data_IF_695798734725
#
_entry.id   IF_695798734725
#
_cell.length_a   1.000
_cell.length_b   1.000
_cell.length_c   1.000
_cell.angle_alpha   90.00
_cell.angle_beta   90.00
_cell.angle_gamma   90.00
#
_symmetry.space_group_name_H-M   'P 1'
#
loop_
_entity.id
_entity.type
_entity.pdbx_description
1 polymer ?
#
# COMPACT_ATOMS: atom_id res chain seq x y z
N UNK A 1 8.55 3.35 -5.04
CA UNK A 1 8.37 2.76 -6.68
C UNK A 1 6.71 3.47 -6.78
N UNK A 2 6.88 4.04 -7.93
CA UNK A 2 5.63 4.41 -8.51
C UNK A 2 4.79 3.10 -9.26
N UNK A 3 3.53 3.24 -9.20
CA UNK A 3 2.94 1.77 -9.78
C UNK A 3 3.36 1.57 -11.13
N UNK A 4 3.85 2.49 -11.99
CA UNK A 4 4.16 2.38 -13.43
C UNK A 4 5.77 2.10 -13.51
N UNK A 5 6.48 2.07 -12.69
CA UNK A 5 7.51 1.63 -12.69
C UNK A 5 7.92 0.11 -12.12
N UNK A 6 6.84 -0.08 -11.28
CA UNK A 6 6.59 -1.69 -10.66
C UNK A 6 6.03 -2.49 -11.86
N UNK A 7 4.81 -1.80 -12.51
CA UNK A 7 4.95 -2.76 -13.86
C UNK A 7 5.77 -3.06 -15.17
N UNK A 8 6.84 -2.15 -15.20
CA UNK A 8 7.25 -1.86 -16.07
C UNK A 8 8.62 -2.81 -15.96
N UNK A 9 9.18 -3.30 -14.83
CA UNK A 9 10.06 -4.19 -14.17
C UNK A 9 9.98 -5.44 -14.03
N UNK A 10 8.43 -6.23 -14.21
CA UNK A 10 7.67 -6.61 -13.78
C UNK A 10 7.46 -7.85 -15.21
N UNK A 11 7.98 -8.95 -15.65
CA UNK A 11 7.29 -9.84 -16.25
C UNK A 11 6.20 -10.03 -16.72
N UNK A 12 5.58 -10.25 -15.77
CA UNK A 12 4.04 -11.34 -16.00
C UNK A 12 3.25 -10.51 -14.57
N UNK A 13 1.49 -10.66 -14.63
CA UNK A 13 0.84 -10.09 -13.86
C UNK A 13 0.30 -11.34 -12.92
N UNK A 14 0.09 -11.39 -11.20
CA UNK A 14 -0.25 -12.36 -10.92
C UNK A 14 -1.75 -11.96 -10.29
N UNK A 15 -2.26 -12.95 -10.25
CA UNK A 15 -3.84 -12.64 -9.83
C UNK A 15 -4.43 -14.23 -9.65
N UNK A 16 -4.08 -15.25 -9.95
CA UNK A 16 -4.67 -16.20 -9.11
C UNK A 16 -3.40 -16.56 -8.12
N UNK A 17 -4.92 -17.53 -7.20
CA UNK A 17 -4.25 -17.56 -5.90
C UNK A 17 -3.77 -19.15 -6.09
N UNK A 18 -3.36 -19.41 -6.42
CA UNK A 18 -3.12 -21.33 -6.74
C UNK A 18 -1.79 -21.18 -7.69
N UNK A 19 -1.02 -22.04 -6.79
CA UNK A 19 0.15 -22.23 -7.51
C UNK A 19 0.57 -23.53 -8.09
N UNK A 20 0.11 -25.01 -8.15
CA UNK A 20 0.40 -25.62 -9.00
C UNK A 20 -1.22 -25.84 -9.70
N UNK A 21 -1.42 -26.54 -10.45
CA UNK A 21 -2.98 -27.30 -11.51
C UNK A 21 -3.29 -28.39 -11.03
N UNK A 22 -3.99 -29.06 -12.11
CA UNK A 22 -4.76 -30.64 -11.64
C UNK A 22 -3.68 -31.44 -12.50
N UNK A 23 -2.21 -31.10 -13.08
CA UNK A 23 -1.21 -31.63 -13.32
C UNK A 23 0.15 -31.24 -12.43
N UNK A 24 -0.16 -30.93 -11.49
CA UNK A 24 0.92 -30.84 -10.76
C UNK A 24 1.90 -29.73 -10.94
N UNK A 25 2.05 -28.87 -11.88
CA UNK A 25 3.01 -27.75 -12.98
C UNK A 25 1.95 -26.49 -12.06
N UNK A 26 3.16 -25.60 -11.89
CA UNK A 26 3.08 -23.90 -11.99
C UNK A 26 2.36 -23.82 -12.77
N UNK A 27 1.48 -22.64 -12.80
CA UNK A 27 -0.07 -22.20 -13.81
C UNK A 27 0.81 -20.65 -13.98
N UNK A 28 0.30 -20.68 -15.08
CA UNK A 28 0.17 -19.41 -15.72
C UNK A 28 -0.93 -18.18 -14.68
N UNK A 29 -0.23 -17.02 -13.89
CA UNK A 29 -0.85 -15.91 -13.57
C UNK A 29 -0.70 -16.37 -11.87
N UNK A 30 -0.22 -17.47 -11.13
CA UNK A 30 -0.20 -17.88 -10.38
C UNK A 30 1.12 -17.52 -9.60
N UNK A 31 1.37 -17.59 -8.37
CA UNK A 31 2.81 -17.07 -7.75
C UNK A 31 3.54 -18.16 -8.19
N UNK A 32 3.94 -19.11 -8.58
CA UNK A 32 4.74 -20.25 -9.47
C UNK A 32 4.98 -19.84 -10.90
N UNK A 33 4.04 -19.07 -10.90
CA UNK A 33 4.42 -18.69 -12.83
C UNK A 33 6.18 -19.03 -13.79
N UNK A 34 5.77 -19.69 -14.38
CA UNK A 34 7.10 -20.19 -14.94
C UNK A 34 8.05 -19.00 -15.70
N UNK A 35 7.73 -17.80 -16.07
CA UNK A 35 8.22 -16.64 -16.14
C UNK A 35 8.63 -16.02 -14.96
N UNK A 36 8.37 -16.23 -13.93
CA UNK A 36 9.22 -15.41 -12.95
C UNK A 36 10.54 -16.12 -12.14
N UNK A 37 10.58 -17.51 -12.95
CA UNK A 37 11.51 -18.47 -12.70
C UNK A 37 11.50 -19.85 -12.27
N UNK A 38 12.40 -21.10 -12.35
CA UNK A 38 11.48 -22.40 -11.80
C UNK A 38 11.89 -22.33 -10.51
N UNK A 39 10.60 -22.70 -9.92
CA UNK A 39 10.87 -22.62 -8.13
C UNK A 39 11.33 -23.60 -7.81
N UNK A 40 11.77 -24.82 -8.32
CA UNK A 40 12.86 -25.92 -7.85
C UNK A 40 13.13 -26.88 -9.33
N UNK A 41 14.46 -27.82 -8.70
CA UNK A 41 15.00 -28.41 -9.64
C UNK A 41 14.04 -29.22 -11.18
N UNK A 42 12.91 -29.60 -10.89
CA UNK A 42 11.95 -31.13 -11.42
C UNK A 42 11.09 -29.61 -11.92
N UNK A 43 10.95 -28.62 -11.64
CA UNK A 43 10.28 -27.91 -12.56
C UNK A 43 11.45 -27.28 -13.84
N UNK A 44 11.09 -27.27 -14.89
CA UNK A 44 11.85 -27.00 -16.44
C UNK A 44 12.49 -25.45 -16.57
N UNK A 45 12.67 -25.37 -17.70
CA UNK A 45 13.86 -24.39 -18.20
C UNK A 45 12.91 -23.02 -17.62
N UNK A 46 13.26 -21.60 -17.38
CA UNK A 46 12.41 -20.59 -16.92
C UNK A 46 12.18 -19.80 -18.28
N UNK A 47 11.03 -19.71 -18.43
CA UNK A 47 9.90 -19.43 -19.34
C UNK A 47 10.58 -17.72 -20.06
N UNK A 48 10.82 -16.97 -19.25
CA UNK A 48 11.86 -15.60 -19.53
C UNK A 48 12.55 -15.60 -20.11
N UNK A 49 13.77 -16.18 -19.62
CA UNK A 49 15.40 -16.27 -19.87
C UNK A 49 15.88 -18.17 -20.33
N UNK A 50 14.81 -18.98 -20.42
CA UNK A 50 15.04 -20.34 -21.05
C UNK A 50 16.59 -21.61 -19.83
N UNK A 51 16.71 -20.47 -18.82
CA UNK A 51 17.66 -20.85 -18.10
C UNK A 51 17.36 -21.79 -16.97
N UNK A 52 18.04 -22.99 -16.79
CA UNK A 52 17.40 -23.57 -15.49
C UNK A 52 17.53 -23.20 -13.91
N UNK A 53 17.25 -23.79 -13.07
CA UNK A 53 17.27 -23.56 -11.65
C UNK A 53 18.28 -22.96 -10.97
N UNK A 54 19.12 -23.53 -11.22
CA UNK A 54 20.80 -22.73 -11.04
C UNK A 54 21.34 -21.59 -11.77
N UNK A 55 20.59 -21.58 -12.76
CA UNK A 55 21.51 -20.09 -13.65
C UNK A 55 20.44 -19.00 -13.82
N UNK A 56 19.26 -19.18 -13.68
CA UNK A 56 18.49 -18.11 -13.70
C UNK A 56 18.00 -17.11 -12.76
N UNK A 57 18.41 -15.77 -12.62
CA UNK A 57 18.19 -14.81 -11.87
C UNK A 57 16.80 -14.68 -11.14
N UNK A 58 16.23 -15.29 -11.95
CA UNK A 58 14.71 -15.15 -11.54
C UNK A 58 14.16 -13.74 -12.31
N UNK A 59 12.61 -13.57 -12.34
CA UNK A 59 11.96 -12.19 -12.34
C UNK A 59 10.91 -11.55 -11.52
N UNK A 60 10.72 -10.71 -11.67
CA UNK A 60 9.92 -10.25 -11.35
C UNK A 60 8.23 -10.14 -11.76
N UNK A 61 7.30 -10.66 -11.01
CA UNK A 61 5.87 -10.33 -11.19
C UNK A 61 5.43 -8.78 -10.65
N UNK A 62 4.14 -8.72 -10.87
CA UNK A 62 3.28 -7.44 -10.08
C UNK A 62 1.82 -8.19 -9.90
N UNK A 63 1.45 -7.39 -8.40
CA UNK A 63 -0.13 -8.02 -8.25
C UNK A 63 -0.46 -6.54 -8.41
N UNK A 64 -1.69 -6.46 -9.28
CA UNK A 64 -2.64 -4.92 -9.11
C UNK A 64 -3.53 -5.39 -8.34
N UNK A 65 -3.55 -4.45 -6.95
CA UNK A 65 -4.51 -4.59 -6.06
C UNK A 65 -5.89 -4.01 -6.50
N UNK A 66 -7.43 -4.47 -6.16
CA UNK A 66 -8.56 -4.15 -6.55
C UNK A 66 -8.55 -2.29 -6.19
N UNK A 67 -8.36 -1.88 -4.81
CA UNK A 67 -8.69 -0.82 -4.11
C UNK A 67 -6.88 -0.63 -3.42
N UNK A 68 -6.77 0.64 -3.39
CA UNK A 68 -5.29 1.08 -3.05
C UNK A 68 -5.58 0.80 -1.49
N UNK A 69 -4.12 0.46 -1.21
CA UNK A 69 -3.97 0.04 0.10
C UNK A 69 -3.09 0.64 1.30
N UNK A 70 -3.36 1.24 2.63
CA UNK A 70 -2.15 1.85 2.49
C UNK A 70 -0.87 1.30 3.23
N UNK A 71 0.24 2.16 2.71
CA UNK A 71 1.73 1.14 3.21
C UNK A 71 2.05 1.60 5.10
N UNK A 72 2.03 0.44 5.24
CA UNK A 72 1.49 0.92 6.44
C UNK A 72 3.65 1.32 7.38
N UNK A 73 4.21 0.83 6.55
CA UNK A 73 5.96 2.07 6.87
C UNK A 73 5.80 3.25 6.88
N UNK A 74 4.62 4.19 5.86
CA UNK A 74 4.92 5.17 5.64
C UNK A 74 3.62 6.01 6.39
N UNK A 75 2.86 4.85 6.97
CA UNK A 75 1.61 5.66 7.60
C UNK A 75 1.37 6.34 8.76
N UNK A 76 2.88 6.17 9.87
CA UNK A 76 3.00 7.65 10.30
C UNK A 76 3.29 8.87 9.50
N UNK A 77 4.16 9.04 8.68
CA UNK A 77 4.17 10.00 7.79
C UNK A 77 3.34 10.64 6.84
N UNK A 78 2.18 9.34 6.52
CA UNK A 78 1.08 9.77 5.51
C UNK A 78 0.05 10.88 6.53
N UNK A 79 -0.12 10.39 8.00
CA UNK A 79 -0.54 11.18 8.94
C UNK A 79 -0.59 12.19 9.42
N UNK A 80 1.31 12.88 9.69
CA UNK A 80 1.74 13.84 9.43
C UNK A 80 1.50 15.07 8.77
N UNK A 81 1.73 14.88 7.27
CA UNK A 81 1.46 15.19 6.36
C UNK A 81 0.20 16.07 6.60
N UNK A 82 -0.64 14.53 6.47
CA UNK A 82 -2.08 14.90 6.83
C UNK A 82 -2.76 15.85 7.87
N UNK A 83 -1.95 16.23 8.80
CA UNK A 83 -1.98 16.76 9.90
C UNK A 83 -1.73 18.42 9.66
N UNK A 84 -0.85 18.51 8.48
CA UNK A 84 -0.52 19.83 8.25
C UNK A 84 -1.10 20.52 6.53
N UNK A 85 -1.63 19.69 5.97
CA UNK A 85 -2.23 20.33 5.01
C UNK A 85 -3.98 20.01 4.53
N UNK A 86 -4.24 21.33 4.15
CA UNK A 86 -6.11 21.02 4.26
C UNK A 86 -6.79 19.84 3.15
N UNK A 87 -7.50 19.40 3.31
CA UNK A 87 -8.84 18.09 2.72
C UNK A 87 -9.10 18.57 1.70
N UNK A 88 -9.21 20.17 1.32
CA UNK A 88 -10.16 20.51 -0.26
C UNK A 88 -9.25 20.31 -1.02
N UNK A 89 -7.96 21.91 -0.46
CA UNK A 89 -6.95 22.28 -1.60
C UNK A 89 -5.64 21.77 -1.78
N UNK A 90 -5.19 21.08 -0.62
CA UNK A 90 -3.73 20.45 -0.38
C UNK A 90 -3.08 21.67 0.25
N UNK A 91 -3.12 22.68 0.58
CA UNK A 91 -2.30 23.83 1.14
C UNK A 91 -2.13 23.61 2.49
N UNK A 92 -0.84 23.99 2.48
CA UNK A 92 -0.25 23.81 4.40
C UNK A 92 -1.69 24.76 5.03
N UNK A 93 -1.57 24.19 6.43
CA UNK A 93 -2.63 24.83 7.43
C UNK A 93 -1.84 25.65 7.84
N UNK A 94 -0.38 26.12 8.14
CA UNK A 94 0.60 26.41 8.60
C UNK A 94 0.14 27.84 8.17
N UNK A 95 0.15 29.42 9.31
CA UNK A 95 -0.12 30.59 9.33
C UNK A 95 0.86 31.42 8.13
N UNK A 96 1.28 31.91 7.47
CA UNK A 96 1.86 32.22 6.21
C UNK A 96 2.82 32.59 6.45
N UNK A 97 3.31 33.49 7.90
CA UNK A 97 4.50 33.85 8.76
C UNK A 97 5.64 32.98 8.78
N UNK A 98 4.93 31.88 9.45
CA UNK A 98 5.43 30.56 10.14
C UNK A 98 6.05 29.76 8.82
N UNK A 99 5.45 29.26 7.98
CA UNK A 99 5.25 28.73 6.58
C UNK A 99 6.88 29.37 6.06
N UNK A 100 6.70 30.87 5.80
CA UNK A 100 8.17 31.41 5.07
C UNK A 100 9.19 31.02 5.90
N UNK A 101 9.15 31.37 6.74
CA UNK A 101 10.67 30.90 7.59
C UNK A 101 10.75 29.77 7.46
N UNK A 102 9.84 28.92 7.84
CA UNK A 102 10.41 27.52 7.58
C UNK A 102 10.79 26.94 6.22
N UNK A 103 10.48 27.30 5.35
CA UNK A 103 10.56 27.01 4.06
C UNK A 103 12.00 27.57 3.62
N UNK A 104 11.93 28.74 4.30
CA UNK A 104 13.25 28.93 4.00
C UNK A 104 14.79 28.34 4.76
N UNK A 105 14.01 27.37 5.74
CA UNK A 105 15.27 26.88 6.77
C UNK A 105 15.61 25.33 5.84
N UNK A 106 14.36 24.95 5.55
CA UNK A 106 13.94 23.73 4.83
C UNK A 106 15.00 23.75 3.18
N UNK A 107 14.53 24.76 2.54
CA UNK A 107 15.50 25.03 1.51
C UNK A 107 17.07 24.97 1.50
N UNK A 108 17.58 25.58 2.80
CA UNK A 108 19.06 25.49 3.02
C UNK A 108 19.91 24.07 2.62
N UNK A 109 20.86 24.44 1.50
CA UNK A 109 21.23 23.54 0.90
C UNK A 109 22.51 22.24 2.07
N UNK A 110 23.13 23.35 3.01
CA UNK A 110 23.89 23.33 3.94
C UNK A 110 23.04 22.83 5.27
N UNK A 111 21.81 22.51 5.41
CA UNK A 111 20.97 21.89 6.33
C UNK A 111 21.23 20.41 6.49
N UNK A 112 21.89 19.79 7.11
CA UNK A 112 22.26 17.97 7.36
C UNK A 112 20.68 17.21 7.44
N UNK A 113 20.42 16.45 6.88
CA UNK A 113 19.56 15.37 7.26
C UNK A 113 18.89 15.65 8.52
N UNK A 114 19.67 15.15 9.53
CA UNK A 114 18.81 15.20 11.05
C UNK A 114 17.87 16.43 11.08
N UNK A 115 18.65 17.54 11.15
CA UNK A 115 18.07 19.10 11.79
C UNK A 115 17.38 19.16 10.51
N UNK A 116 16.84 18.63 9.35
CA UNK A 116 15.45 18.92 8.20
C UNK A 116 14.73 17.89 9.11
N UNK A 117 14.95 16.88 9.32
CA UNK A 117 13.85 15.68 10.35
C UNK A 117 13.17 16.11 11.54
N UNK A 118 14.40 17.04 12.15
CA UNK A 118 13.69 17.95 13.32
C UNK A 118 12.89 19.01 13.18
N UNK A 119 13.24 19.39 12.22
CA UNK A 119 12.40 20.61 11.70
C UNK A 119 10.68 20.24 11.28
N UNK A 120 10.96 19.16 10.24
CA UNK A 120 9.75 18.61 9.65
C UNK A 120 8.91 18.32 11.37
N UNK A 121 9.32 17.36 12.47
CA UNK A 121 8.52 17.26 13.47
C UNK A 121 7.86 18.64 14.52
N UNK A 122 9.02 19.55 14.41
CA UNK A 122 8.80 20.97 14.66
C UNK A 122 7.32 21.52 13.89
N UNK A 123 7.21 21.65 12.75
CA UNK A 123 6.27 21.92 11.51
C UNK A 123 4.85 21.24 12.25
N UNK A 124 5.24 19.62 12.32
CA UNK A 124 4.14 19.03 12.51
C UNK A 124 3.45 19.08 13.79
N UNK A 125 4.11 19.52 14.85
CA UNK A 125 3.91 19.40 16.16
C UNK A 125 2.91 21.03 16.14
N UNK A 126 3.50 21.76 15.46
CA UNK A 126 2.89 23.29 15.33
C UNK A 126 1.16 23.06 14.67
N UNK A 127 1.31 22.40 13.91
CA UNK A 127 -0.16 22.03 13.00
C UNK A 127 -1.28 21.31 13.79
N UNK A 128 -0.12 20.54 14.04
CA UNK A 128 -1.01 19.01 15.00
C UNK A 128 -1.76 20.37 16.22
N UNK A 129 -1.42 21.36 17.03
CA UNK A 129 -1.69 21.91 17.91
C UNK A 129 -2.36 23.10 17.35
N UNK A 130 -2.61 23.49 16.10
CA UNK A 130 -3.94 24.10 15.63
C UNK A 130 -5.03 23.21 15.61
N UNK A 131 -5.30 22.21 15.48
CA UNK A 131 -6.27 21.45 15.95
C UNK A 131 -6.36 20.77 16.85
N UNK A 132 -5.87 21.07 18.25
CA UNK A 132 -5.49 20.75 19.54
C UNK A 132 -7.37 20.68 19.97
N UNK A 133 -7.30 19.87 20.76
CA UNK A 133 -9.22 19.67 21.40
C UNK A 133 -10.11 19.79 20.33
N UNK A 134 -10.21 19.15 19.32
CA UNK A 134 -10.74 18.97 18.36
C UNK A 134 -11.30 20.23 17.44
N UNK A 135 -10.74 21.25 18.01
CA UNK A 135 -10.92 22.61 17.27
C UNK A 135 -10.80 22.47 15.81
N UNK A 136 -11.56 23.30 15.35
CA UNK A 136 -11.65 23.28 13.52
C UNK A 136 -10.85 24.08 13.17
N UNK A 137 -9.72 24.21 12.54
CA UNK A 137 -8.95 25.11 11.71
C UNK A 137 -9.42 25.06 10.26
N UNK A 138 -9.85 26.47 10.25
CA UNK A 138 -10.34 27.44 8.66
C UNK A 138 -9.02 27.29 8.20
N UNK A 139 -9.25 26.84 6.43
CA UNK A 139 -8.18 27.40 5.52
C UNK A 139 -8.15 28.30 5.11
N UNK A 140 -6.54 29.38 5.22
CA UNK A 140 -6.58 30.44 4.49
C UNK A 140 -6.48 30.68 3.65
N UNK A 141 -6.39 29.73 2.31
CA UNK A 141 -6.82 29.68 0.58
C UNK A 141 -8.11 29.25 0.24
N UNK A 142 -8.83 28.33 1.42
CA UNK A 142 -10.11 28.30 0.49
C UNK A 142 -11.16 28.26 1.69
N UNK A 143 -11.12 28.44 2.80
CA UNK A 143 -12.00 28.06 4.00
C UNK A 143 -12.48 26.91 4.39
N UNK A 144 -11.90 25.76 3.39
CA UNK A 144 -12.44 24.60 4.09
C UNK A 144 -12.15 24.24 6.17
N UNK A 145 -13.25 23.63 6.77
CA UNK A 145 -12.84 23.24 7.75
C UNK A 145 -12.13 21.97 8.24
N UNK A 146 -10.71 22.18 8.49
CA UNK A 146 -9.80 20.96 8.95
C UNK A 146 -10.29 20.90 9.94
N UNK A 147 -10.48 19.37 11.11
CA UNK A 147 -10.48 18.58 11.79
C UNK A 147 -8.87 17.81 12.60
N UNK A 148 -9.10 17.03 13.38
CA UNK A 148 -7.93 16.26 13.74
C UNK A 148 -7.85 15.04 12.94
N UNK A 149 -6.65 15.05 13.18
CA UNK A 149 -5.86 13.77 11.70
C UNK A 149 -5.73 12.66 12.88
N UNK A 150 -5.56 11.21 13.18
CA UNK A 150 -5.23 10.38 14.06
C UNK A 150 -5.60 9.33 13.00
N UNK A 151 -4.51 7.88 13.08
CA UNK A 151 -4.08 6.95 12.51
C UNK A 151 -5.84 6.03 13.72
N UNK A 152 -6.18 5.20 13.21
CA UNK A 152 -7.71 4.51 13.71
C UNK A 152 -6.80 3.42 14.85
N UNK A 153 -7.68 3.28 15.66
CA UNK A 153 -6.74 2.30 16.52
C UNK A 153 -7.35 0.81 16.08
N UNK A 154 -6.84 -0.41 16.36
CA UNK A 154 -6.92 -1.33 15.71
C UNK A 154 -8.21 -1.66 14.49
N UNK A 155 -7.69 -0.83 13.28
CA UNK A 155 -7.65 -1.33 12.08
C UNK A 155 -6.85 -0.03 10.98
N UNK A 156 -6.58 -0.78 10.42
CA UNK A 156 -5.51 0.09 9.11
C UNK A 156 -6.43 1.20 8.26
N UNK A 157 -6.41 2.24 9.10
CA UNK A 157 -7.07 3.62 8.70
C UNK A 157 -6.62 5.07 9.01
N UNK A 158 -6.89 6.00 8.55
CA UNK A 158 -6.78 7.43 8.77
C UNK A 158 -8.07 8.46 8.96
N UNK A 159 -8.16 8.44 9.67
CA UNK A 159 -9.63 9.12 10.18
C UNK A 159 -9.41 10.71 10.30
N UNK A 160 -10.17 11.33 9.48
CA UNK A 160 -10.31 13.09 9.98
C UNK A 160 -11.25 12.95 10.82
N UNK A 161 -11.18 13.82 11.83
CA UNK A 161 -12.34 14.19 12.94
C UNK A 161 -12.76 15.42 12.96
N UNK A 162 -14.10 15.28 12.47
CA UNK A 162 -14.91 16.80 12.43
C UNK A 162 -16.23 16.62 13.43
N UNK A 163 -16.15 15.97 13.97
CA UNK A 163 -17.68 15.70 15.06
C UNK A 163 -18.24 16.89 15.35
N UNK A 164 -16.88 18.10 15.82
CA UNK A 164 -17.44 18.89 16.81
C UNK A 164 -17.51 20.28 15.80
N UNK A 165 -17.86 20.15 14.91
CA UNK A 165 -18.04 21.17 14.05
C UNK A 165 -18.74 20.72 12.46
N UNK A 166 -19.69 19.82 12.94
CA UNK A 166 -20.74 19.88 11.79
C UNK A 166 -20.59 18.90 10.46
N UNK A 167 -19.37 17.57 10.79
CA UNK A 167 -18.71 16.99 9.31
C UNK A 167 -19.18 15.28 10.16
N UNK A 168 -19.34 14.38 9.33
CA UNK A 168 -19.24 12.92 9.54
C UNK A 168 -17.69 13.01 9.37
N UNK A 169 -17.67 11.57 10.36
CA UNK A 169 -15.77 11.21 10.44
C UNK A 169 -15.45 10.66 8.78
N UNK A 170 -14.95 11.73 8.19
CA UNK A 170 -14.50 11.28 7.03
C UNK A 170 -13.24 10.20 7.05
N UNK A 171 -12.91 9.19 6.25
CA UNK A 171 -11.93 8.90 5.77
C UNK A 171 -11.10 9.21 4.84
N UNK A 172 -9.73 9.76 4.98
CA UNK A 172 -9.23 10.19 4.45
C UNK A 172 -8.21 9.63 3.15
N UNK A 173 -8.74 9.69 2.02
CA UNK A 173 -7.46 8.82 1.27
C UNK A 173 -6.06 9.64 0.53
N UNK A 174 -5.02 9.59 0.44
CA UNK A 174 -4.31 10.59 -0.05
C UNK A 174 -3.95 9.42 -1.19
N UNK A 175 -4.46 9.70 -2.48
CA UNK A 175 -4.29 8.41 -3.56
C UNK A 175 -2.52 8.39 -3.69
N UNK A 176 -2.08 9.32 -3.69
CA UNK A 176 -0.63 9.16 -3.99
C UNK A 176 0.49 8.99 -3.02
N UNK A 177 -0.18 8.30 -1.58
CA UNK A 177 0.67 7.43 -0.81
C UNK A 177 0.31 6.13 -0.23
N UNK A 178 -0.93 5.68 -1.21
CA UNK A 178 -1.45 4.02 -1.47
C UNK A 178 -0.73 3.42 -2.62
N UNK A 179 -0.23 1.96 -1.83
CA UNK A 179 0.38 1.03 -2.87
C UNK A 179 -1.22 0.59 -3.43
N UNK A 180 -0.66 0.52 -4.91
CA UNK A 180 -1.56 0.24 -6.30
C UNK A 180 -1.04 -1.20 -6.72
N UNK A 181 -0.01 -1.17 -6.67
CA UNK A 181 0.63 -2.44 -7.32
C UNK A 181 1.93 -2.90 -6.30
N UNK A 182 1.74 -4.00 -5.92
CA UNK A 182 2.67 -4.85 -5.21
C UNK A 182 3.57 -5.49 -6.23
N UNK A 183 5.05 -5.58 -5.91
CA UNK A 183 5.97 -6.05 -6.84
C UNK A 183 6.08 -7.44 -5.83
N UNK A 184 5.79 -8.17 -7.32
CA UNK A 184 5.93 -9.78 -6.62
C UNK A 184 7.06 -10.51 -6.89
N UNK A 185 8.22 -10.92 -5.56
CA UNK A 185 9.63 -11.24 -6.25
C UNK A 185 9.84 -12.72 -6.77
N UNK A 186 11.15 -13.05 -7.30
CA UNK A 186 11.16 -13.97 -8.13
C UNK A 186 11.25 -15.53 -7.80
N UNK A 187 10.93 -16.88 -7.86
CA UNK A 187 11.00 -17.84 -7.34
C UNK A 187 12.23 -18.46 -6.73
N UNK A 188 13.71 -17.63 -7.47
CA UNK A 188 14.26 -17.97 -6.56
C UNK A 188 14.80 -17.18 -5.42
N UNK A 189 13.55 -16.07 -4.86
CA UNK A 189 14.19 -15.55 -3.43
C UNK A 189 12.96 -16.27 -2.56
N UNK A 190 11.75 -16.93 -3.16
CA UNK A 190 10.96 -17.39 -2.26
C UNK A 190 10.80 -19.08 -2.87
N UNK A 191 12.17 -20.02 -2.63
CA UNK A 191 12.18 -21.17 -3.10
C UNK A 191 11.47 -22.20 -2.28
N UNK A 192 11.11 -23.03 -3.15
CA UNK A 192 9.76 -24.23 -2.48
C UNK A 192 11.03 -25.42 -1.89
N UNK A 193 10.59 -25.87 -1.00
CA UNK A 193 11.18 -27.28 -0.38
C UNK A 193 10.07 -28.02 -0.90
N UNK A 194 10.81 -29.09 -1.24
CA UNK A 194 10.08 -30.90 -1.77
C UNK A 194 10.33 -31.57 -0.49
N UNK A 195 8.78 -31.92 0.23
CA UNK A 195 9.06 -32.98 0.91
C UNK A 195 8.72 -34.18 0.88
N UNK A 196 8.24 -34.29 -0.46
CA UNK A 196 8.22 -35.62 -1.33
C UNK A 196 8.24 -35.61 -2.27
N UNK A 197 8.12 -36.56 -3.21
CA UNK A 197 7.85 -36.89 -4.73
C UNK A 197 7.00 -35.74 -5.48
N UNK A 198 6.06 -35.78 -4.81
CA UNK A 198 4.46 -34.98 -4.67
C UNK A 198 4.22 -33.97 -4.44
N UNK A 199 4.85 -33.79 -3.29
CA UNK A 199 4.29 -32.47 -2.33
C UNK A 199 5.73 -31.57 -2.08
N UNK A 200 5.14 -29.89 -1.98
CA UNK A 200 6.18 -29.32 -2.02
C UNK A 200 5.75 -28.67 -0.75
N UNK A 201 6.72 -27.94 0.33
CA UNK A 201 5.97 -27.05 1.25
C UNK A 201 6.47 -25.51 0.65
N UNK A 202 5.68 -24.55 0.44
CA UNK A 202 6.16 -23.26 0.07
C UNK A 202 6.53 -22.64 1.38
N UNK A 203 7.78 -21.34 0.31
CA UNK A 203 8.21 -20.58 1.30
C UNK A 203 6.99 -19.22 1.92
N UNK A 204 7.27 -19.29 3.26
CA UNK A 204 6.47 -18.10 3.66
C UNK A 204 6.09 -17.03 3.15
N UNK A 205 6.76 -16.15 2.18
CA UNK A 205 6.33 -15.29 1.28
C UNK A 205 5.48 -15.76 0.51
N UNK A 206 5.67 -16.45 -0.37
CA UNK A 206 4.80 -17.06 -1.20
C UNK A 206 3.69 -17.43 -0.85
N UNK A 207 3.26 -18.40 0.89
CA UNK A 207 2.29 -18.36 1.31
C UNK A 207 1.49 -17.11 1.73
N UNK A 208 1.96 -15.96 2.11
CA UNK A 208 1.58 -14.77 2.33
C UNK A 208 1.18 -13.75 1.09
N UNK A 209 1.84 -13.99 0.03
CA UNK A 209 1.05 -13.07 -1.15
C UNK A 209 -0.16 -14.25 -1.57
N UNK A 210 -0.53 -15.31 -1.02
CA UNK A 210 -1.28 -16.20 -1.89
C UNK A 210 -2.55 -16.01 -0.74
N UNK A 211 -2.37 -15.60 0.13
CA UNK A 211 -3.92 -14.78 1.33
C UNK A 211 -3.97 -13.51 0.88
N UNK A 212 -2.93 -12.53 -0.05
CA UNK A 212 -3.28 -11.18 -0.36
C UNK A 212 -3.90 -11.49 -2.19
N UNK A 213 -3.52 -12.16 -3.01
CA UNK A 213 -4.25 -12.58 -4.52
C UNK A 213 -5.32 -12.70 -3.72
N UNK A 214 -5.62 -13.90 -3.15
CA UNK A 214 -7.14 -14.30 -2.49
C UNK A 214 -7.83 -13.47 -1.72
N UNK A 215 -7.60 -12.68 -0.99
CA UNK A 215 -7.93 -11.39 -0.54
C UNK A 215 -8.54 -10.42 -1.55
N UNK A 216 -7.52 -9.92 -2.61
CA UNK A 216 -7.83 -9.22 -3.18
C UNK A 216 -8.40 -9.47 -4.61
N UNK A 217 -9.14 -11.07 -4.83
CA UNK A 217 -9.93 -11.25 -5.91
C UNK A 217 -10.84 -11.16 -5.43
N UNK A 218 -11.41 -11.90 -3.90
CA UNK A 218 -12.53 -11.46 -3.17
C UNK A 218 -13.13 -10.23 -3.28
N UNK A 219 -12.16 -9.25 -3.00
CA UNK A 219 -12.80 -7.63 -3.16
C UNK A 219 -12.89 -7.29 -4.46
N UNK A 220 -12.16 -7.98 -5.27
CA UNK A 220 -12.67 -7.17 -7.03
C UNK A 220 -13.95 -8.12 -7.38
N UNK A 221 -14.27 -9.20 -6.64
CA UNK A 221 -16.01 -10.00 -7.21
C UNK A 221 -16.85 -9.25 -5.99
N UNK A 222 -16.64 -8.80 -5.23
CA UNK A 222 -17.55 -7.79 -4.04
C UNK A 222 -17.31 -6.58 -5.18
N UNK A 223 -16.61 -5.73 -5.66
CA UNK A 223 -16.69 -4.62 -6.52
C UNK A 223 -17.58 -4.61 -7.90
N UNK A 224 -17.81 -5.67 -8.24
CA UNK A 224 -17.89 -6.47 -9.61
C UNK A 224 -19.51 -6.68 -9.39
N UNK A 225 -19.98 -7.28 -7.78
CA UNK A 225 -21.55 -7.76 -7.91
C UNK A 225 -22.37 -6.23 -7.64
N UNK A 226 -23.03 -6.09 -8.59
CA UNK A 226 -24.54 -4.90 -8.51
C UNK A 226 -25.29 -5.38 -7.20
N UNK A 227 -24.99 -4.99 -5.77
CA UNK A 227 -25.44 -5.27 -4.58
C UNK A 227 -26.81 -4.41 -4.69
N UNK A 228 -27.95 -4.35 -4.09
CA UNK A 228 -28.97 -4.01 -3.43
C UNK A 228 -28.79 -2.68 -2.96
N UNK A 229 -29.02 -1.47 -2.51
CA UNK A 229 -28.92 -0.10 -1.71
C UNK A 229 -28.28 -0.66 -0.77
N UNK A 230 -29.36 -1.62 0.14
CA UNK A 230 -29.48 -2.02 1.68
C UNK A 230 -27.36 -2.38 1.92
N UNK A 231 -26.99 -2.97 0.71
CA UNK A 231 -25.57 -3.39 0.98
C UNK A 231 -24.75 -3.08 0.07
N UNK A 232 -24.75 -1.68 -0.28
CA UNK A 232 -24.12 -0.92 -0.96
C UNK A 232 -23.04 -0.34 0.29
N UNK A 233 -21.64 -0.79 -0.21
CA UNK A 233 -20.57 -0.94 0.87
C UNK A 233 -20.53 -2.40 1.35
N UNK A 234 -20.76 -3.76 1.19
CA UNK A 234 -20.28 -4.84 1.43
C UNK A 234 -18.70 -5.27 1.32
N UNK A 235 -18.26 -4.35 -0.12
CA UNK A 235 -16.73 -4.25 -0.65
C UNK A 235 -16.12 -3.32 0.73
N UNK A 236 -16.25 -3.05 1.37
CA UNK A 236 -15.92 -2.17 2.54
C UNK A 236 -15.09 -3.36 3.50
N UNK A 237 -15.63 -4.09 3.90
CA UNK A 237 -15.18 -5.51 4.97
C UNK A 237 -14.22 -5.99 4.14
N UNK A 238 -14.64 -6.17 2.62
CA UNK A 238 -13.45 -7.41 2.03
C UNK A 238 -11.94 -6.03 1.77
N UNK A 239 -12.58 -5.17 2.05
CA UNK A 239 -10.96 -4.04 1.33
C UNK A 239 -10.56 -3.57 2.85
N UNK A 240 -11.18 -3.95 3.77
CA UNK A 240 -10.24 -3.97 5.35
C UNK A 240 -9.46 -5.11 5.70
N UNK A 241 -10.38 -6.38 5.33
CA UNK A 241 -9.31 -7.73 5.19
C UNK A 241 -8.06 -7.51 4.18
N UNK A 242 -8.34 -7.28 2.67
CA UNK A 242 -7.10 -6.63 2.25
C UNK A 242 -5.97 -5.80 2.41
N UNK A 243 -6.40 -4.87 3.93
CA UNK A 243 -5.36 -4.12 4.11
C UNK A 243 -4.58 -4.62 5.09
N UNK A 244 -5.59 -5.30 6.21
CA UNK A 244 -4.34 -6.09 7.12
C UNK A 244 -3.78 -7.36 6.37
N UNK A 245 -3.87 -7.91 5.54
CA UNK A 245 -3.44 -9.24 4.78
C UNK A 245 -2.33 -8.51 4.20
N UNK A 246 -1.59 -7.13 3.45
CA UNK A 246 -0.87 -6.17 3.06
C UNK A 246 -0.12 -5.58 4.11
N UNK A 247 -0.65 -5.27 5.19
CA UNK A 247 0.28 -5.11 6.59
C UNK A 247 0.91 -6.34 7.32
N UNK A 248 0.71 -7.42 7.43
CA UNK A 248 1.17 -8.57 7.96
C UNK A 248 2.58 -9.20 7.31
#
# INVERSE_FOLDING_TARGET
MSPSEIMKMAEVEIFRGVDYGSDRKPIEGGLLDPRLGPPNKKCGNCATYGANYKDCPGHFGYLALALPVYNVGYMGTVVDILKCICKSCSGVLLKEEMRVEHLRRMRNPMLGPLKKTELMKMVVKKCNGLAANNRPVECSKCGYLNGSVKKATGMVAIIHDRSKFGGVMDELRPENLLIMNIPVPPTVIRPSVLVDDSWTNENDITERLKNIVQANARLRHDLTQDLPPAYAGGFKHSWDALQVEVAQ
#
